data_IF_956837706212
#
_entry.id   IF_956837706212
#
_cell.length_a   1.000
_cell.length_b   1.000
_cell.length_c   1.000
_cell.angle_alpha   90.00
_cell.angle_beta   90.00
_cell.angle_gamma   90.00
#
_symmetry.space_group_name_H-M   'P 1'
#
loop_
_entity.id
_entity.type
_entity.pdbx_description
1 polymer ?
#
# COMPACT_ATOMS: atom_id res chain seq x y z
N UNK A 1 7.13 25.74 -31.26
CA UNK A 1 6.35 24.53 -31.44
C UNK A 1 6.56 23.03 -30.81
N UNK A 2 7.59 22.83 -31.21
CA UNK A 2 8.17 21.23 -30.86
C UNK A 2 8.90 21.60 -29.45
N UNK A 3 9.70 22.36 -29.42
CA UNK A 3 10.07 22.76 -27.75
C UNK A 3 9.25 23.25 -27.00
N UNK A 4 8.16 23.68 -26.96
CA UNK A 4 7.28 24.28 -26.46
C UNK A 4 6.06 22.94 -25.98
N UNK A 5 5.94 21.82 -26.84
CA UNK A 5 5.32 20.77 -26.65
C UNK A 5 5.42 19.54 -26.05
N UNK A 6 7.05 19.50 -25.89
CA UNK A 6 8.09 18.61 -25.32
C UNK A 6 7.96 18.83 -24.19
N UNK A 7 7.59 20.72 -24.02
CA UNK A 7 7.89 21.09 -22.06
C UNK A 7 6.81 20.34 -21.43
N UNK A 8 5.63 21.12 -22.48
CA UNK A 8 4.34 20.96 -21.61
C UNK A 8 3.85 19.33 -21.54
N UNK A 9 4.67 18.50 -22.42
CA UNK A 9 4.49 16.66 -22.02
C UNK A 9 5.28 16.38 -20.79
N UNK A 10 6.45 16.79 -20.62
CA UNK A 10 7.39 16.61 -19.43
C UNK A 10 6.61 17.37 -18.55
N UNK A 11 6.08 18.61 -18.29
CA UNK A 11 5.03 18.57 -16.85
C UNK A 11 4.04 18.17 -17.18
N UNK A 12 2.86 17.63 -17.85
CA UNK A 12 2.05 16.79 -17.78
C UNK A 12 2.70 15.58 -16.93
N UNK A 13 3.80 14.63 -17.06
CA UNK A 13 3.81 13.05 -17.12
C UNK A 13 4.69 13.42 -15.70
N UNK A 14 5.23 14.47 -15.38
CA UNK A 14 5.43 14.63 -13.83
C UNK A 14 4.37 15.12 -12.82
N UNK A 15 3.34 15.93 -13.29
CA UNK A 15 2.06 16.15 -12.64
C UNK A 15 1.44 14.84 -12.16
N UNK A 16 1.29 14.00 -13.25
CA UNK A 16 0.83 13.10 -13.22
C UNK A 16 1.56 12.08 -12.09
N UNK A 17 3.21 11.98 -12.40
CA UNK A 17 3.45 10.69 -11.71
C UNK A 17 3.56 11.33 -10.21
N UNK A 18 3.54 12.65 -9.58
CA UNK A 18 3.37 13.10 -8.52
C UNK A 18 1.83 12.70 -7.85
N UNK A 19 1.10 12.95 -8.60
CA UNK A 19 -0.81 12.61 -8.36
C UNK A 19 -0.89 11.16 -7.83
N UNK A 20 0.04 10.21 -8.86
CA UNK A 20 0.02 8.85 -8.73
C UNK A 20 0.70 7.98 -7.22
N UNK A 21 1.99 8.99 -7.22
CA UNK A 21 2.43 8.54 -5.99
C UNK A 21 1.87 9.15 -4.32
N UNK A 22 0.64 10.42 -4.50
CA UNK A 22 0.31 11.12 -3.53
C UNK A 22 -1.09 9.46 -3.28
N UNK A 23 -1.39 9.04 -4.69
CA UNK A 23 -2.59 8.30 -4.55
C UNK A 23 -2.36 6.95 -3.60
N UNK A 24 -0.93 6.60 -3.76
CA UNK A 24 -0.12 5.75 -3.49
C UNK A 24 -0.07 5.51 -2.13
N UNK A 25 0.06 6.42 -1.33
CA UNK A 25 0.48 7.02 -0.34
C UNK A 25 -0.82 7.22 0.40
N UNK A 26 -1.88 7.74 0.35
CA UNK A 26 -3.37 7.92 0.90
C UNK A 26 -4.40 6.54 0.97
N UNK A 27 -3.69 5.46 -0.66
CA UNK A 27 -4.23 4.11 -0.15
C UNK A 27 -3.33 2.97 0.75
N UNK A 28 -2.38 3.68 0.81
CA UNK A 28 -1.60 2.75 2.33
C UNK A 28 -2.10 3.29 4.00
N UNK A 29 -2.51 4.73 3.88
CA UNK A 29 -2.80 5.11 5.00
C UNK A 29 -4.00 4.41 5.23
N UNK A 30 -5.06 4.26 4.25
CA UNK A 30 -6.20 3.66 4.70
C UNK A 30 -6.76 2.47 4.74
N UNK A 31 -5.34 1.88 3.76
CA UNK A 31 -5.32 0.33 4.26
C UNK A 31 -4.64 -0.20 5.54
N UNK A 32 -4.01 1.00 5.96
CA UNK A 32 -3.55 0.41 7.42
C UNK A 32 -4.76 0.47 8.63
N UNK A 33 -5.24 1.58 8.53
CA UNK A 33 -6.51 2.33 9.35
C UNK A 33 -7.26 0.86 9.26
N UNK A 34 -7.54 0.36 8.18
CA UNK A 34 -8.59 -0.37 7.62
C UNK A 34 -8.46 -1.44 8.86
N UNK A 35 -7.03 -2.31 8.31
CA UNK A 35 -6.11 -3.01 9.40
C UNK A 35 -6.46 -3.13 10.69
N UNK A 36 -5.84 -1.97 11.24
CA UNK A 36 -6.05 -1.83 12.68
C UNK A 36 -7.50 -1.71 12.87
N UNK A 37 -8.42 -1.62 12.46
CA UNK A 37 -9.89 -1.44 12.84
C UNK A 37 -10.08 -3.08 13.07
N UNK A 38 -9.83 -3.52 11.74
CA UNK A 38 -10.02 -5.46 11.90
C UNK A 38 -9.46 -6.35 13.00
N UNK A 39 -8.54 -5.73 13.61
CA UNK A 39 -7.62 -6.28 14.40
C UNK A 39 -8.33 -6.15 15.63
N UNK A 40 -9.28 -5.15 16.58
CA UNK A 40 -10.03 -4.85 17.14
C UNK A 40 -9.26 -5.02 18.66
N UNK A 41 -9.24 -5.97 19.29
CA UNK A 41 -8.69 -6.38 20.57
C UNK A 41 -7.53 -7.08 20.32
N UNK A 42 -7.40 -7.18 19.23
CA UNK A 42 -6.10 -8.10 19.03
C UNK A 42 -4.81 -6.97 19.13
N UNK A 43 -4.73 -6.03 18.78
CA UNK A 43 -4.03 -5.19 19.03
C UNK A 43 -3.92 -4.30 20.63
N UNK A 44 -2.88 -3.65 21.14
CA UNK A 44 -2.76 -2.96 22.26
C UNK A 44 -3.40 -1.36 22.26
N UNK A 45 -4.04 -1.30 22.79
CA UNK A 45 -4.52 0.29 22.94
C UNK A 45 -3.58 1.10 22.58
N UNK A 46 -2.35 0.96 23.11
CA UNK A 46 -1.19 1.89 22.90
C UNK A 46 -0.55 1.75 21.55
N UNK A 47 -0.35 1.09 20.88
CA UNK A 47 0.06 0.34 19.60
C UNK A 47 -1.04 1.39 18.32
N UNK A 48 -2.18 0.27 18.66
CA UNK A 48 -3.35 1.10 17.72
C UNK A 48 -3.46 2.92 17.88
N UNK A 49 -3.24 3.51 18.66
CA UNK A 49 -3.01 4.79 18.91
C UNK A 49 -1.76 5.20 18.40
N UNK A 50 -0.68 4.71 18.35
CA UNK A 50 0.13 5.06 17.93
C UNK A 50 0.08 4.97 16.35
N UNK A 51 -0.68 3.69 15.91
CA UNK A 51 -0.26 3.53 14.37
C UNK A 51 -1.35 4.50 13.53
N UNK A 52 -2.84 4.91 14.44
CA UNK A 52 -3.61 6.26 14.26
C UNK A 52 -2.70 7.54 14.27
N UNK A 53 -1.63 7.97 14.90
CA UNK A 53 -1.12 8.96 15.33
C UNK A 53 -0.53 9.38 14.03
N UNK A 54 0.24 8.15 13.29
CA UNK A 54 1.31 8.06 12.27
C UNK A 54 -0.05 7.60 11.16
N UNK A 55 -0.73 7.77 10.82
CA UNK A 55 -1.76 7.52 9.62
C UNK A 55 -2.17 9.17 9.67
N UNK A 56 -2.33 9.62 10.67
CA UNK A 56 -3.15 11.05 10.25
C UNK A 56 -1.95 12.07 10.48
N UNK A 57 -0.67 12.06 10.85
CA UNK A 57 0.31 12.52 10.80
C UNK A 57 0.90 12.82 9.21
N UNK A 58 0.56 11.57 8.44
CA UNK A 58 1.12 11.36 7.37
C UNK A 58 -0.34 12.17 6.10
N UNK A 59 -1.45 11.51 6.31
CA UNK A 59 -2.34 12.20 5.76
C UNK A 59 -2.63 13.73 5.97
N UNK A 60 -2.14 14.75 7.31
CA UNK A 60 -1.95 15.39 7.14
C UNK A 60 -1.06 16.24 6.55
N UNK A 61 0.09 15.53 6.18
CA UNK A 61 0.87 15.71 5.29
C UNK A 61 0.87 15.88 3.86
N UNK A 62 0.08 14.96 3.47
CA UNK A 62 0.04 14.90 2.16
C UNK A 62 -1.29 16.43 1.76
N UNK A 63 -1.84 16.55 2.69
CA UNK A 63 -2.98 17.90 2.63
C UNK A 63 -2.37 18.91 2.94
N UNK A 64 -1.71 19.36 3.70
CA UNK A 64 -0.22 20.59 3.48
C UNK A 64 0.91 21.30 2.81
N UNK A 65 0.84 19.50 1.83
CA UNK A 65 1.91 19.41 0.66
C UNK A 65 1.25 19.26 -0.68
N UNK A 66 0.28 19.93 -1.22
CA UNK A 66 -0.47 19.41 -2.45
C UNK A 66 0.00 20.07 -3.89
N UNK A 67 1.04 20.72 -3.44
CA UNK A 67 2.03 21.02 -4.84
C UNK A 67 3.00 20.53 -4.53
N UNK A 68 3.76 19.82 -3.75
CA UNK A 68 4.97 19.14 -3.53
C UNK A 68 5.58 18.24 -4.95
N UNK A 69 6.94 18.49 -4.69
CA UNK A 69 7.76 17.69 -6.14
C UNK A 69 7.37 16.68 -6.25
N UNK A 70 7.72 15.85 -7.36
CA UNK A 70 7.82 14.25 -7.38
C UNK A 70 8.68 13.78 -6.64
N UNK A 71 9.79 14.22 -6.23
CA UNK A 71 11.06 13.80 -5.59
C UNK A 71 10.61 13.80 -4.03
N UNK A 72 9.98 14.83 -3.49
CA UNK A 72 9.25 14.98 -2.09
C UNK A 72 8.02 13.91 -1.65
N UNK A 73 7.43 13.69 -3.08
CA UNK A 73 6.45 12.50 -2.73
C UNK A 73 6.51 11.22 -2.53
N UNK A 74 7.93 10.81 -3.29
CA UNK A 74 8.91 9.66 -3.20
C UNK A 74 9.54 9.45 -2.25
N UNK A 75 10.10 10.45 -1.54
CA UNK A 75 10.64 10.09 -0.42
C UNK A 75 9.78 10.11 0.65
N UNK A 76 8.76 10.72 0.99
CA UNK A 76 7.39 10.48 1.57
C UNK A 76 6.93 9.28 1.61
N UNK A 77 6.65 8.75 0.37
CA UNK A 77 6.25 7.18 -0.05
C UNK A 77 7.42 6.12 0.52
N UNK A 78 8.69 6.41 0.57
CA UNK A 78 9.48 5.39 1.28
C UNK A 78 9.16 5.77 2.71
N UNK A 79 9.91 7.06 3.88
CA UNK A 79 9.12 7.41 4.93
C UNK A 79 7.85 6.60 5.77
N UNK A 80 6.93 6.50 4.77
CA UNK A 80 5.80 6.00 5.37
C UNK A 80 5.27 4.24 4.78
N UNK A 81 6.20 3.86 3.89
CA UNK A 81 6.33 2.33 3.82
C UNK A 81 7.50 2.07 5.54
N UNK A 82 8.22 2.90 5.15
CA UNK A 82 8.90 2.20 7.04
C UNK A 82 8.80 2.19 8.19
N UNK A 83 7.44 3.45 8.31
CA UNK A 83 6.95 3.40 9.61
C UNK A 83 6.02 2.71 9.65
N UNK A 84 5.05 1.95 8.77
CA UNK A 84 3.89 1.12 8.71
C UNK A 84 4.58 -0.25 8.54
N UNK A 85 5.85 -0.21 7.82
CA UNK A 85 6.42 -1.37 8.39
C UNK A 85 6.70 -1.91 9.52
N UNK A 86 7.56 -0.98 10.48
CA UNK A 86 7.43 -0.74 11.96
C UNK A 86 6.40 -1.12 12.81
N UNK A 87 5.15 -0.57 12.07
CA UNK A 87 3.98 -0.59 12.83
C UNK A 87 3.43 -2.18 12.60
N UNK A 88 3.68 -2.77 11.61
CA UNK A 88 3.71 -4.35 11.31
C UNK A 88 4.49 -5.30 11.87
N UNK A 89 5.41 -4.83 12.00
CA UNK A 89 6.47 -5.83 12.72
C UNK A 89 6.06 -5.67 14.25
N UNK A 90 5.92 -4.58 14.82
CA UNK A 90 5.37 -5.15 16.19
C UNK A 90 3.93 -5.25 16.51
N UNK A 91 2.74 -5.13 15.50
CA UNK A 91 1.48 -6.20 15.80
C UNK A 91 2.25 -7.67 15.67
N UNK A 92 3.00 -7.82 14.98
CA UNK A 92 2.73 -9.61 14.12
C UNK A 92 4.18 -10.05 15.34
N UNK A 93 4.80 -9.34 15.82
CA UNK A 93 5.58 -10.03 16.60
C UNK A 93 5.36 -10.08 18.18
N UNK A 94 4.03 -9.15 18.41
CA UNK A 94 3.31 -9.46 19.85
C UNK A 94 2.45 -10.93 19.55
N UNK A 95 2.28 -11.55 18.51
CA UNK A 95 1.62 -12.26 18.11
C UNK A 95 2.38 -13.57 17.74
N UNK A 96 3.25 -14.51 18.07
CA UNK A 96 3.54 -15.61 17.52
C UNK A 96 2.93 -15.83 16.29
N UNK A 97 4.03 -15.89 15.28
CA UNK A 97 3.19 -16.58 13.69
C UNK A 97 2.28 -17.52 13.37
N UNK A 98 1.46 -16.65 13.20
CA UNK A 98 0.03 -17.61 12.49
C UNK A 98 -0.63 -16.45 12.08
N UNK A 99 -1.18 -16.56 10.79
CA UNK A 99 -2.24 -16.15 9.72
C UNK A 99 -2.52 -14.29 9.41
N UNK A 100 -1.30 -14.17 9.08
CA UNK A 100 -1.35 -13.31 7.38
C UNK A 100 -0.35 -13.04 6.20
N UNK A 101 -0.39 -14.37 5.59
CA UNK A 101 0.04 -13.91 4.35
C UNK A 101 -0.95 -13.11 3.72
N UNK A 102 -0.71 -11.69 3.73
CA UNK A 102 -1.29 -10.89 2.41
C UNK A 102 -0.27 -10.68 1.39
N UNK A 103 -1.47 -11.97 0.33
CA UNK A 103 -0.56 -11.86 -0.93
C UNK A 103 -0.45 -12.86 -1.43
N UNK A 104 -1.39 -13.82 -1.73
CA UNK A 104 -1.00 -14.62 -2.49
C UNK A 104 -2.22 -15.06 -3.62
N UNK A 105 -2.72 -14.55 -4.61
CA UNK A 105 -3.18 -14.71 -5.45
C UNK A 105 -3.25 -15.80 -6.31
N UNK A 106 -3.32 -16.96 -6.06
CA UNK A 106 -3.78 -17.90 -6.27
C UNK A 106 -4.90 -18.31 -7.40
N UNK A 107 -4.70 -17.61 -8.35
CA UNK A 107 -5.58 -18.28 -9.31
C UNK A 107 -5.53 -19.54 -9.35
N UNK A 108 -7.15 -19.98 -9.30
CA UNK A 108 -7.62 -21.14 -9.70
C UNK A 108 -7.61 -21.24 -11.06
N UNK A 109 -6.00 -21.67 -11.64
CA UNK A 109 -6.39 -22.55 -12.94
C UNK A 109 -6.97 -23.48 -13.30
N UNK A 110 -8.02 -23.34 -13.27
CA UNK A 110 -9.33 -24.72 -13.83
C UNK A 110 -8.33 -25.24 -14.87
N UNK A 111 -7.23 -25.95 -14.53
CA UNK A 111 -6.87 -26.99 -15.62
C UNK A 111 -7.82 -28.03 -15.79
N UNK A 112 -8.83 -28.03 -16.76
CA UNK A 112 -9.33 -28.57 -17.76
C UNK A 112 -8.26 -30.04 -17.88
N UNK A 113 -8.57 -31.32 -16.97
CA UNK A 113 -7.84 -32.48 -17.78
C UNK A 113 -9.40 -33.54 -17.37
N UNK A 114 -10.00 -33.64 -19.02
CA UNK A 114 -11.33 -34.77 -19.07
C UNK A 114 -10.56 -35.87 -18.59
N UNK A 115 -11.70 -36.98 -18.34
CA UNK A 115 -11.30 -38.33 -18.21
C UNK A 115 -10.22 -38.79 -18.62
N UNK A 116 -9.24 -39.53 -18.60
CA UNK A 116 -8.47 -40.39 -19.02
C UNK A 116 -9.48 -41.66 -19.15
N UNK A 117 -9.44 -41.96 -20.35
CA UNK A 117 -10.72 -43.73 -20.83
C UNK A 117 -9.19 -44.80 -20.57
N UNK A 118 -9.80 -45.38 -19.57
CA UNK A 118 -9.08 -47.10 -19.21
C UNK A 118 -9.73 -47.53 -20.02
N UNK A 119 -8.62 -48.12 -21.12
CA UNK A 119 -8.61 -49.44 -21.96
C UNK A 119 -8.89 -50.72 -20.97
N UNK A 120 -9.67 -51.21 -20.71
CA UNK A 120 -10.48 -52.37 -20.12
C UNK A 120 -9.95 -53.67 -21.52
N UNK A 121 -9.14 -54.43 -21.83
CA UNK A 121 -8.98 -55.80 -22.05
C UNK A 121 -9.82 -56.33 -20.89
#
# INVERSE_FOLDING_TARGET
MIREAEKYKAEDDENKARIETKNQIENMCYSMKNRIKEMGDKISSEDKKKAEEIIEKNLRWIDNNQNGSKEEYEKKKEEIEKEIGRIYSKIYQGRGSNEFTGGRNTEKENNNKGPTIEEVD
#
